data_IF_463875047110
#
_entry.id   IF_463875047110
#
_cell.length_a   1.000
_cell.length_b   1.000
_cell.length_c   1.000
_cell.angle_alpha   90.00
_cell.angle_beta   90.00
_cell.angle_gamma   90.00
#
_symmetry.space_group_name_H-M   'P 1'
#
loop_
_entity.id
_entity.type
_entity.pdbx_description
1 polymer ?
#
# COMPACT_ATOMS: atom_id res chain seq x y z
N UNK A 1 31.76 66.41 34.05
CA UNK A 1 30.84 66.36 32.84
C UNK A 1 29.88 64.92 33.55
N UNK A 2 28.78 64.98 33.50
CA UNK A 2 27.98 63.69 34.65
C UNK A 2 27.74 62.74 33.23
N UNK A 3 28.26 61.07 33.43
CA UNK A 3 27.57 60.46 32.45
C UNK A 3 25.93 60.08 32.90
N UNK A 4 25.11 59.90 31.80
CA UNK A 4 23.86 59.39 31.97
C UNK A 4 23.79 57.90 32.35
N UNK A 5 22.97 57.85 33.59
CA UNK A 5 22.52 56.33 34.23
C UNK A 5 21.69 55.64 33.01
N UNK A 6 21.73 54.69 32.33
CA UNK A 6 20.80 54.07 31.65
C UNK A 6 19.64 53.28 32.59
N UNK A 7 18.95 53.78 32.89
CA UNK A 7 17.80 52.59 33.66
C UNK A 7 17.36 51.95 32.44
N UNK A 8 17.42 50.24 33.29
CA UNK A 8 17.38 49.13 32.42
C UNK A 8 15.87 48.71 33.11
N UNK A 9 15.03 49.34 31.93
CA UNK A 9 13.26 48.84 32.31
C UNK A 9 13.53 47.09 32.51
N UNK A 10 13.41 46.32 33.12
CA UNK A 10 13.37 45.15 33.23
C UNK A 10 11.51 44.66 33.40
N UNK A 11 10.80 44.51 31.80
CA UNK A 11 9.41 44.33 31.68
C UNK A 11 9.60 43.18 32.45
N UNK A 12 9.00 42.34 33.37
CA UNK A 12 8.80 41.17 34.15
C UNK A 12 7.27 40.88 33.10
N UNK A 13 7.47 40.22 31.94
CA UNK A 13 6.49 39.56 31.43
C UNK A 13 5.83 38.02 32.43
N UNK A 14 4.37 38.19 32.81
CA UNK A 14 3.90 37.84 33.15
C UNK A 14 3.26 36.41 32.72
N UNK A 15 3.62 35.51 32.77
CA UNK A 15 3.45 34.33 32.43
C UNK A 15 2.27 34.17 32.63
N UNK A 16 1.34 33.89 31.86
CA UNK A 16 0.02 33.90 32.16
C UNK A 16 -0.07 31.99 32.17
N UNK A 17 -0.33 31.78 33.29
CA UNK A 17 -0.64 30.19 33.15
C UNK A 17 -1.33 29.93 31.89
N UNK A 18 -0.67 28.95 30.70
CA UNK A 18 -1.25 28.19 29.93
C UNK A 18 -2.42 27.55 30.65
N UNK A 19 -3.57 27.76 30.60
CA UNK A 19 -5.09 27.58 30.75
C UNK A 19 -4.83 26.01 29.88
N UNK A 20 -4.61 24.84 30.52
CA UNK A 20 -4.43 23.39 29.88
C UNK A 20 -5.74 23.69 29.08
N UNK A 21 -6.10 22.94 27.76
CA UNK A 21 -7.30 22.62 26.87
C UNK A 21 -7.50 21.49 28.01
N UNK A 22 -9.04 21.53 28.02
CA UNK A 22 -9.61 20.59 28.18
C UNK A 22 -8.95 18.80 26.98
N UNK A 23 -8.74 17.70 28.23
CA UNK A 23 -7.80 16.94 27.55
C UNK A 23 -6.29 17.15 27.62
N UNK A 24 -5.85 18.14 27.81
CA UNK A 24 -4.47 18.13 27.58
C UNK A 24 -3.73 17.53 28.74
N UNK A 25 -2.91 16.81 29.08
CA UNK A 25 -1.76 16.16 30.01
C UNK A 25 -1.30 17.78 30.87
N UNK A 26 -1.31 17.01 31.82
CA UNK A 26 -1.48 18.22 33.00
C UNK A 26 0.37 18.05 33.69
N UNK A 27 0.08 18.61 34.66
CA UNK A 27 1.43 18.64 35.38
C UNK A 27 1.38 17.14 36.22
N UNK A 28 0.18 17.21 37.24
CA UNK A 28 -0.10 15.77 37.95
C UNK A 28 -0.30 14.72 37.30
N UNK A 29 -0.82 14.68 35.82
CA UNK A 29 -0.56 13.32 35.30
C UNK A 29 0.94 12.86 34.69
N UNK A 30 1.90 13.63 34.74
CA UNK A 30 3.08 13.28 34.23
C UNK A 30 3.81 13.21 35.10
N UNK A 31 3.42 13.62 36.53
CA UNK A 31 4.09 13.11 37.60
C UNK A 31 3.58 11.68 38.36
N UNK A 32 2.32 11.11 38.15
CA UNK A 32 1.92 10.25 38.25
C UNK A 32 2.46 8.66 37.17
N UNK A 33 2.71 9.70 36.41
CA UNK A 33 3.40 8.29 34.90
C UNK A 33 4.20 8.32 35.42
N UNK A 34 5.32 9.05 35.68
CA UNK A 34 6.57 8.61 36.04
C UNK A 34 6.61 7.73 37.73
N UNK A 35 5.57 8.12 38.38
CA UNK A 35 5.66 6.79 39.59
C UNK A 35 5.25 5.74 39.23
N UNK A 36 4.32 5.74 38.50
CA UNK A 36 4.01 4.44 37.67
C UNK A 36 5.38 3.79 36.77
N UNK A 37 5.99 4.36 36.89
CA UNK A 37 7.34 3.69 35.59
C UNK A 37 7.75 2.35 36.49
N UNK A 38 7.74 1.05 36.24
CA UNK A 38 7.98 -0.37 37.12
C UNK A 38 9.82 0.43 37.45
N UNK A 39 10.22 0.33 38.96
CA UNK A 39 11.51 0.21 38.96
C UNK A 39 12.48 -0.78 39.28
N UNK A 40 11.91 -2.08 38.82
CA UNK A 40 12.44 -3.52 39.21
C UNK A 40 13.33 -3.52 38.48
N UNK A 41 14.24 -4.83 38.42
CA UNK A 41 15.81 -5.11 37.95
C UNK A 41 15.05 -5.40 36.50
N UNK A 42 13.81 -6.21 36.16
CA UNK A 42 13.33 -6.76 35.24
C UNK A 42 12.83 -5.48 34.24
N UNK A 43 12.37 -4.70 34.86
CA UNK A 43 11.97 -3.47 33.80
C UNK A 43 13.18 -2.64 33.52
N UNK A 44 14.17 -2.65 34.42
CA UNK A 44 15.55 -1.91 33.93
C UNK A 44 16.64 -2.40 32.53
N UNK A 45 16.10 -4.13 33.00
CA UNK A 45 17.05 -4.71 31.86
C UNK A 45 16.09 -4.59 30.55
N UNK A 46 15.16 -5.18 30.51
CA UNK A 46 14.54 -4.48 29.59
C UNK A 46 14.67 -3.01 28.45
N UNK A 47 14.00 -2.07 29.62
CA UNK A 47 14.56 -0.39 29.30
C UNK A 47 15.73 -0.60 28.49
N UNK A 48 16.80 -0.99 29.03
CA UNK A 48 18.12 -0.64 28.65
C UNK A 48 18.00 -1.89 27.12
N UNK A 49 17.76 -3.43 26.96
CA UNK A 49 17.22 -3.89 25.58
C UNK A 49 16.78 -3.40 24.93
N UNK A 50 15.19 -2.26 24.95
CA UNK A 50 14.75 -1.41 24.04
C UNK A 50 15.40 -0.26 23.63
N UNK A 51 16.53 0.22 24.06
CA UNK A 51 17.43 0.89 23.50
C UNK A 51 18.40 0.58 22.75
N UNK A 52 18.47 -0.60 22.57
CA UNK A 52 19.65 -1.17 21.57
C UNK A 52 19.27 -2.04 20.54
N UNK A 53 17.69 -2.68 20.52
CA UNK A 53 17.53 -3.56 19.90
C UNK A 53 15.98 -2.98 19.43
N UNK A 54 15.85 -3.44 18.59
CA UNK A 54 13.97 -3.38 18.02
C UNK A 54 12.96 -4.34 18.71
N UNK A 55 11.80 -3.78 19.14
CA UNK A 55 10.99 -4.27 20.01
C UNK A 55 10.75 -5.80 19.35
N UNK A 56 10.69 -5.85 17.95
CA UNK A 56 10.56 -7.22 17.07
C UNK A 56 11.62 -8.12 17.61
N UNK A 57 12.55 -7.96 17.56
CA UNK A 57 13.92 -8.96 18.01
C UNK A 57 13.56 -9.20 19.56
N UNK A 58 13.02 -8.61 20.35
CA UNK A 58 13.23 -9.00 21.42
C UNK A 58 12.11 -9.69 21.84
N UNK A 59 11.08 -9.53 21.26
CA UNK A 59 9.72 -9.69 21.21
C UNK A 59 9.80 -11.22 20.46
N UNK A 60 10.86 -11.40 19.83
CA UNK A 60 11.07 -12.84 19.12
C UNK A 60 11.54 -14.08 19.80
N UNK A 61 10.99 -15.56 20.39
CA UNK A 61 10.98 -16.69 20.67
C UNK A 61 12.00 -17.22 20.09
N UNK A 62 13.41 -17.19 19.91
CA UNK A 62 14.33 -17.50 19.61
C UNK A 62 14.81 -18.85 19.06
N UNK A 63 13.98 -20.11 20.21
CA UNK A 63 13.73 -21.72 19.96
C UNK A 63 12.81 -21.97 19.40
N UNK A 64 11.65 -21.05 18.74
CA UNK A 64 10.73 -21.17 18.10
C UNK A 64 10.86 -22.07 16.82
N UNK A 65 11.68 -21.55 16.17
CA UNK A 65 12.01 -22.62 14.89
C UNK A 65 12.26 -24.20 15.31
N UNK A 66 13.08 -24.12 16.26
CA UNK A 66 13.76 -25.78 16.46
C UNK A 66 12.55 -26.58 16.68
N UNK A 67 11.13 -25.82 17.84
CA UNK A 67 9.91 -26.67 18.32
C UNK A 67 9.03 -26.89 16.69
N UNK A 68 9.10 -26.16 15.51
CA UNK A 68 8.47 -26.09 14.30
C UNK A 68 8.90 -27.69 13.95
N UNK A 69 7.52 -28.78 13.63
CA UNK A 69 7.03 -29.49 13.17
C UNK A 69 7.08 -29.45 11.62
N UNK A 70 7.70 -30.02 10.72
CA UNK A 70 8.24 -29.56 9.24
C UNK A 70 7.89 -30.79 8.57
N UNK A 71 6.75 -31.89 8.79
CA UNK A 71 6.32 -33.08 8.09
C UNK A 71 5.02 -32.45 7.69
N UNK A 72 4.49 -32.82 6.52
CA UNK A 72 3.68 -32.65 5.84
C UNK A 72 3.31 -33.80 5.07
N UNK A 73 1.72 -34.21 5.45
CA UNK A 73 1.11 -35.42 4.66
C UNK A 73 1.12 -35.48 2.78
N UNK A 74 0.95 -34.01 2.93
CA UNK A 74 0.88 -33.79 1.07
C UNK A 74 1.56 -32.20 1.03
N UNK A 75 2.36 -32.55 -0.32
CA UNK A 75 3.22 -32.03 -0.62
C UNK A 75 2.90 -31.33 -2.02
N UNK A 76 2.74 -29.95 -2.55
CA UNK A 76 2.67 -29.19 -4.07
C UNK A 76 4.03 -29.45 -4.58
N UNK A 77 4.46 -30.10 -5.88
CA UNK A 77 5.73 -30.05 -6.64
C UNK A 77 6.23 -28.48 -6.83
N UNK A 78 6.03 -27.85 -6.40
CA UNK A 78 6.22 -26.30 -6.89
C UNK A 78 7.60 -25.98 -7.23
N UNK A 79 8.73 -26.75 -7.29
CA UNK A 79 9.99 -26.41 -7.61
C UNK A 79 10.78 -25.14 -7.95
N UNK A 80 11.22 -24.65 -6.64
CA UNK A 80 11.32 -23.28 -6.39
C UNK A 80 10.71 -22.18 -6.08
N UNK A 81 11.20 -20.89 -5.61
CA UNK A 81 10.45 -19.87 -5.43
C UNK A 81 10.30 -18.68 -6.45
N UNK A 82 9.44 -18.05 -6.07
CA UNK A 82 9.07 -16.98 -6.86
C UNK A 82 8.83 -15.94 -6.30
N UNK A 83 9.57 -14.58 -6.28
CA UNK A 83 10.27 -13.65 -5.75
C UNK A 83 9.36 -12.15 -6.29
N UNK A 84 8.58 -11.85 -5.87
CA UNK A 84 7.99 -10.63 -6.14
C UNK A 84 8.10 -9.26 -6.50
N UNK A 85 10.11 -9.15 -5.62
CA UNK A 85 10.69 -8.24 -5.21
C UNK A 85 9.95 -6.67 -4.45
N UNK A 86 9.53 -6.26 -4.28
CA UNK A 86 9.13 -4.26 -4.56
C UNK A 86 8.05 -3.72 -5.07
N UNK A 87 6.82 -5.24 -4.92
CA UNK A 87 5.62 -5.20 -5.49
C UNK A 87 4.06 -5.31 -4.55
N UNK A 88 3.45 -5.20 -5.20
CA UNK A 88 2.03 -5.60 -4.17
C UNK A 88 1.73 -6.33 -4.92
N UNK A 89 2.40 -8.06 -6.10
CA UNK A 89 1.29 -8.56 -6.63
C UNK A 89 1.78 -10.07 -5.87
N UNK A 90 1.94 -10.26 -4.40
CA UNK A 90 1.90 -11.49 -4.12
C UNK A 90 0.61 -12.19 -4.10
N UNK A 91 -0.58 -11.47 -4.54
CA UNK A 91 -1.93 -12.28 -5.10
C UNK A 91 -1.92 -13.37 -5.89
N UNK A 92 -1.23 -12.75 -6.98
CA UNK A 92 -0.92 -13.13 -8.31
C UNK A 92 -0.01 -14.42 -8.33
N UNK A 93 1.26 -14.05 -8.02
CA UNK A 93 2.64 -14.57 -7.56
C UNK A 93 1.70 -15.88 -6.90
N UNK A 94 0.74 -15.93 -5.75
CA UNK A 94 0.43 -17.36 -4.73
C UNK A 94 -0.24 -17.87 -5.89
N UNK A 95 -1.21 -17.50 -6.17
CA UNK A 95 -2.23 -18.45 -7.05
C UNK A 95 -1.82 -18.49 -8.65
N UNK A 96 -0.68 -18.45 -9.51
CA UNK A 96 0.44 -18.55 -10.56
C UNK A 96 0.95 -19.69 -9.89
N UNK A 97 1.36 -19.85 -9.02
CA UNK A 97 2.29 -21.08 -8.33
C UNK A 97 1.08 -21.97 -7.77
N UNK A 98 0.60 -21.61 -7.51
CA UNK A 98 -0.41 -22.90 -7.34
C UNK A 98 -0.29 -23.95 -8.52
N UNK A 99 -1.08 -23.14 -9.82
CA UNK A 99 -1.36 -23.87 -10.96
C UNK A 99 0.14 -24.05 -11.51
N UNK A 100 1.37 -23.48 -11.11
CA UNK A 100 2.77 -23.90 -11.59
C UNK A 100 2.62 -25.06 -11.68
N UNK A 101 2.46 -25.73 -9.79
CA UNK A 101 2.59 -26.83 -9.62
C UNK A 101 2.11 -27.84 -9.73
N UNK A 102 0.46 -27.86 -10.43
CA UNK A 102 0.12 -28.54 -11.71
C UNK A 102 0.38 -28.59 -12.87
N UNK A 103 0.98 -27.61 -13.69
CA UNK A 103 1.50 -27.84 -15.07
C UNK A 103 3.09 -28.69 -14.62
N UNK A 104 3.80 -28.19 -14.17
CA UNK A 104 5.33 -28.44 -13.78
C UNK A 104 5.08 -31.00 -13.59
N UNK A 105 3.86 -31.19 -12.49
CA UNK A 105 3.24 -32.36 -12.50
C UNK A 105 3.11 -32.83 -13.78
N UNK A 106 1.99 -32.60 -14.20
CA UNK A 106 1.69 -32.87 -15.33
C UNK A 106 2.25 -32.89 -16.93
N UNK A 107 3.20 -32.09 -16.88
CA UNK A 107 4.13 -31.96 -18.05
C UNK A 107 5.25 -32.53 -18.12
N UNK A 108 5.72 -32.83 -16.54
CA UNK A 108 6.97 -33.76 -16.07
C UNK A 108 8.34 -32.64 -16.10
N UNK A 109 8.11 -31.26 -15.72
CA UNK A 109 9.16 -30.49 -16.06
C UNK A 109 10.13 -30.24 -15.14
N UNK A 110 10.99 -29.83 -15.60
CA UNK A 110 12.34 -29.58 -14.43
C UNK A 110 12.46 -27.80 -13.64
N UNK A 111 11.92 -27.32 -14.89
CA UNK A 111 11.65 -26.07 -14.04
C UNK A 111 10.27 -25.70 -15.45
N UNK A 112 8.99 -24.31 -14.12
CA UNK A 112 8.39 -23.61 -15.22
C UNK A 112 7.97 -22.96 -14.24
N UNK A 113 7.70 -21.52 -14.43
CA UNK A 113 7.17 -20.21 -14.34
C UNK A 113 6.22 -19.62 -15.49
N UNK A 114 4.68 -18.74 -14.86
CA UNK A 114 4.36 -17.95 -15.57
C UNK A 114 4.75 -16.83 -15.79
N UNK A 115 4.28 -16.17 -16.73
CA UNK A 115 4.68 -14.57 -16.43
C UNK A 115 3.58 -13.98 -15.92
N UNK A 116 4.30 -13.41 -14.02
CA UNK A 116 3.41 -12.39 -13.38
C UNK A 116 3.18 -11.13 -13.91
N UNK A 117 4.26 -10.33 -15.03
CA UNK A 117 4.27 -8.93 -15.48
C UNK A 117 3.13 -9.61 -16.57
N UNK A 118 2.66 -10.12 -17.59
CA UNK A 118 1.26 -10.59 -18.32
C UNK A 118 0.48 -10.20 -17.40
N UNK A 119 0.11 -11.26 -16.49
CA UNK A 119 -1.18 -10.91 -15.70
C UNK A 119 -1.13 -10.01 -14.71
N UNK A 120 -0.22 -9.18 -14.39
CA UNK A 120 -0.32 -7.98 -13.81
C UNK A 120 -0.61 -7.00 -14.46
N UNK A 121 -0.44 -7.03 -16.06
CA UNK A 121 -0.69 -5.85 -17.11
C UNK A 121 -2.40 -6.05 -17.12
N UNK A 122 -2.58 -6.99 -17.74
CA UNK A 122 -4.11 -6.87 -17.98
C UNK A 122 -4.78 -6.55 -16.69
N UNK A 123 -4.04 -7.05 -15.31
CA UNK A 123 -4.86 -6.23 -13.85
C UNK A 123 -5.29 -5.04 -13.85
N UNK A 124 -3.66 -4.29 -14.22
CA UNK A 124 -3.77 -2.69 -13.72
C UNK A 124 -4.87 -2.13 -15.29
N UNK A 125 -5.05 -2.52 -16.16
CA UNK A 125 -5.69 -2.59 -17.38
C UNK A 125 -7.03 -2.59 -16.82
N UNK A 126 -7.63 -3.71 -16.54
CA UNK A 126 -9.30 -3.60 -15.79
C UNK A 126 -9.16 -2.65 -15.20
N UNK A 127 -8.45 -2.81 -13.86
CA UNK A 127 -8.17 -1.12 -12.49
C UNK A 127 -7.99 -0.10 -13.22
N UNK A 128 -7.41 0.23 -14.36
CA UNK A 128 -7.88 1.86 -15.07
C UNK A 128 -8.87 2.13 -15.80
N UNK A 129 -10.01 0.70 -16.27
CA UNK A 129 -11.06 0.62 -16.91
C UNK A 129 -11.60 0.68 -16.15
N UNK A 130 -11.94 0.27 -14.81
CA UNK A 130 -13.02 0.19 -13.72
C UNK A 130 -12.77 1.97 -13.27
N UNK A 131 -11.68 2.49 -12.91
CA UNK A 131 -11.55 3.53 -12.55
C UNK A 131 -12.20 4.32 -13.06
N UNK A 132 -12.19 4.94 -14.53
CA UNK A 132 -12.40 5.36 -15.48
C UNK A 132 -13.47 5.53 -15.92
N UNK A 133 -14.41 4.38 -15.82
CA UNK A 133 -16.11 3.64 -15.55
C UNK A 133 -16.41 4.72 -14.36
N UNK A 134 -16.20 4.26 -13.59
CA UNK A 134 -16.80 5.01 -12.48
C UNK A 134 -16.35 6.32 -12.31
N UNK A 135 -15.78 7.34 -12.69
CA UNK A 135 -15.54 8.44 -13.40
C UNK A 135 -17.00 9.38 -14.25
N UNK A 136 -17.49 8.14 -14.86
CA UNK A 136 -18.57 8.03 -15.98
C UNK A 136 -20.09 8.33 -15.03
N UNK A 137 -20.09 6.99 -14.34
CA UNK A 137 -21.23 6.60 -13.62
C UNK A 137 -21.80 7.45 -12.52
N UNK A 138 -20.70 8.30 -11.69
CA UNK A 138 -20.51 8.74 -10.39
C UNK A 138 -20.12 10.65 -10.95
N UNK A 139 -20.22 10.78 -12.25
CA UNK A 139 -19.85 12.17 -13.29
C UNK A 139 -21.50 12.99 -12.64
N UNK A 140 -22.00 13.09 -12.34
CA UNK A 140 -23.34 13.74 -11.73
C UNK A 140 -23.06 14.01 -10.15
N UNK A 141 -22.46 13.61 -8.89
CA UNK A 141 -22.12 14.20 -8.26
C UNK A 141 -20.83 14.91 -8.07
N UNK A 142 -21.21 15.61 -6.61
CA UNK A 142 -20.03 16.48 -6.67
C UNK A 142 -18.64 16.13 -6.02
N UNK A 143 -17.91 16.66 -6.04
CA UNK A 143 -15.97 15.94 -6.00
C UNK A 143 -16.23 15.49 -4.49
N UNK A 144 -16.85 16.22 -3.64
CA UNK A 144 -16.77 15.60 -2.04
C UNK A 144 -17.76 14.95 -1.58
N UNK A 145 -18.19 14.38 -2.12
CA UNK A 145 -18.58 13.15 -2.57
C UNK A 145 -18.09 12.06 -2.10
N UNK A 146 -18.29 11.05 -0.91
CA UNK A 146 -17.24 10.33 0.07
C UNK A 146 -16.77 9.32 -1.12
N UNK A 147 -18.05 8.87 -1.97
CA UNK A 147 -17.07 7.79 -3.15
C UNK A 147 -16.28 8.12 -4.51
N UNK A 148 -16.61 9.47 -4.90
CA UNK A 148 -15.94 10.38 -5.46
C UNK A 148 -14.53 10.60 -5.38
N UNK A 149 -14.32 10.90 -3.82
CA UNK A 149 -13.50 11.14 -2.72
C UNK A 149 -12.17 9.83 -2.91
N UNK A 150 -12.68 8.82 -2.09
CA UNK A 150 -11.91 7.67 -2.44
C UNK A 150 -11.47 7.19 -3.72
N UNK A 151 -12.51 7.08 -4.12
CA UNK A 151 -11.64 6.79 -6.17
C UNK A 151 -10.18 7.48 -6.19
N UNK A 152 -10.86 9.32 -6.10
CA UNK A 152 -9.93 9.72 -6.80
C UNK A 152 -8.31 9.65 -5.63
N UNK A 153 -8.55 9.18 -4.60
CA UNK A 153 -7.50 8.74 -3.55
C UNK A 153 -6.70 7.58 -4.33
N UNK A 154 -7.56 6.76 -4.71
CA UNK A 154 -7.19 5.69 -4.85
C UNK A 154 -7.87 5.24 -6.06
N UNK A 155 -7.06 6.02 -7.74
CA UNK A 155 -7.35 5.08 -8.41
C UNK A 155 -6.92 3.86 -9.50
N UNK A 156 -5.79 3.56 -8.35
CA UNK A 156 -5.35 1.78 -8.76
C UNK A 156 -4.43 1.53 -8.04
N UNK A 157 -4.33 0.46 -8.06
CA UNK A 157 -3.26 -0.32 -7.04
C UNK A 157 -2.75 -1.58 -7.35
N UNK A 158 -1.76 -1.77 -7.03
CA UNK A 158 -1.48 -3.56 -7.56
C UNK A 158 -1.53 -4.70 -6.48
N UNK A 159 -2.06 -4.39 -5.53
CA UNK A 159 -2.92 -5.44 -4.74
C UNK A 159 -4.04 -6.19 -5.28
N UNK A 160 -4.45 -7.42 -4.66
CA UNK A 160 -5.40 -7.88 -5.32
C UNK A 160 -5.76 -9.14 -4.09
N UNK A 161 -6.96 -10.35 -4.80
CA UNK A 161 -7.39 -11.23 -4.17
C UNK A 161 -7.04 -12.30 -5.03
N UNK A 162 -7.55 -13.74 -4.58
CA UNK A 162 -7.07 -15.00 -5.11
C UNK A 162 -8.79 -15.03 -6.19
N UNK A 163 -9.74 -14.44 -6.27
CA UNK A 163 -10.57 -14.39 -6.80
C UNK A 163 -10.02 -13.20 -8.17
N UNK A 164 -9.42 -12.17 -7.67
CA UNK A 164 -9.18 -11.36 -8.98
C UNK A 164 -7.67 -12.17 -9.71
N UNK A 165 -7.02 -13.10 -9.13
CA UNK A 165 -6.73 -14.34 -10.27
C UNK A 165 -6.95 -14.85 -10.88
N UNK A 166 -8.27 -15.69 -10.73
CA UNK A 166 -9.47 -16.38 -11.28
C UNK A 166 -10.07 -15.72 -12.20
N UNK A 167 -10.46 -14.27 -12.59
CA UNK A 167 -10.84 -13.45 -13.19
C UNK A 167 -10.20 -12.86 -14.40
N UNK A 168 -8.67 -12.29 -13.77
CA UNK A 168 -7.53 -12.11 -15.09
C UNK A 168 -7.25 -13.79 -15.65
N UNK A 169 -7.31 -14.92 -15.30
CA UNK A 169 -6.83 -15.74 -15.79
C UNK A 169 -7.54 -16.28 -16.69
N UNK A 170 -9.04 -16.64 -16.44
CA UNK A 170 -10.25 -16.70 -16.89
C UNK A 170 -10.46 -15.77 -18.31
N UNK A 171 -10.29 -14.62 -18.21
CA UNK A 171 -10.43 -13.60 -19.42
C UNK A 171 -9.05 -13.72 -19.88
N UNK A 172 -7.83 -13.53 -19.71
CA UNK A 172 -6.72 -13.55 -20.56
C UNK A 172 -5.76 -14.13 -20.64
N UNK A 173 -5.91 -15.66 -20.06
CA UNK A 173 -5.27 -16.76 -19.72
C UNK A 173 -4.00 -16.69 -18.88
N UNK A 174 -3.18 -17.02 -19.52
CA UNK A 174 -1.77 -17.08 -19.06
C UNK A 174 -0.94 -17.49 -19.86
N UNK A 175 0.45 -17.21 -19.91
CA UNK A 175 1.49 -17.21 -20.65
C UNK A 175 2.72 -18.12 -19.89
N UNK A 176 3.97 -18.41 -20.34
CA UNK A 176 5.15 -18.71 -20.05
C UNK A 176 6.13 -17.45 -19.64
N UNK A 177 6.82 -17.45 -18.80
CA UNK A 177 7.74 -16.14 -18.04
C UNK A 177 8.29 -15.64 -19.09
N UNK A 178 8.91 -16.22 -20.47
CA UNK A 178 9.70 -15.72 -21.78
C UNK A 178 8.94 -15.13 -22.66
N UNK A 179 7.59 -14.95 -22.35
CA UNK A 179 6.78 -14.61 -23.19
C UNK A 179 6.40 -12.69 -23.09
N UNK A 180 6.86 -13.21 -21.95
CA UNK A 180 6.68 -11.43 -21.00
C UNK A 180 7.75 -11.37 -19.57
N UNK A 181 8.88 -11.47 -19.75
CA UNK A 181 9.76 -11.55 -18.53
C UNK A 181 9.48 -9.94 -17.91
N UNK A 182 9.83 -10.33 -16.50
CA UNK A 182 9.75 -9.31 -15.44
C UNK A 182 10.65 -8.39 -16.04
N UNK A 183 9.76 -7.02 -15.42
CA UNK A 183 10.86 -5.56 -15.95
C UNK A 183 11.36 -4.84 -14.93
N UNK A 184 11.93 -3.85 -15.00
CA UNK A 184 12.35 -3.10 -13.52
C UNK A 184 11.17 -2.53 -13.07
N UNK A 185 10.40 -2.30 -13.94
CA UNK A 185 9.03 -1.92 -13.12
C UNK A 185 7.68 -2.71 -12.59
N UNK A 186 7.77 -3.93 -13.32
CA UNK A 186 7.00 -4.78 -12.64
C UNK A 186 7.98 -5.21 -11.06
N UNK A 187 9.03 -5.39 -11.37
CA UNK A 187 9.51 -5.74 -10.18
C UNK A 187 9.74 -4.45 -8.76
N UNK A 188 9.86 -3.18 -9.15
CA UNK A 188 9.29 -1.94 -8.19
C UNK A 188 8.59 -1.02 -9.16
N UNK A 189 6.82 -1.32 -8.18
CA UNK A 189 5.58 -1.12 -9.10
C UNK A 189 5.77 0.42 -8.19
N UNK A 190 6.08 1.24 -7.41
CA UNK A 190 5.29 2.03 -6.63
C UNK A 190 5.77 3.23 -7.55
N UNK A 191 6.68 3.99 -8.75
CA UNK A 191 6.99 4.75 -9.16
C UNK A 191 5.69 4.96 -10.46
N UNK A 192 5.89 3.57 -11.31
CA UNK A 192 4.79 3.46 -12.24
C UNK A 192 3.42 3.71 -11.77
N UNK A 193 3.21 3.02 -11.24
CA UNK A 193 1.74 3.36 -10.00
C UNK A 193 1.76 4.56 -9.66
N UNK A 194 2.37 5.79 -9.29
CA UNK A 194 2.57 6.77 -8.70
C UNK A 194 2.16 7.57 -10.19
N UNK A 195 2.65 7.37 -11.51
CA UNK A 195 2.45 8.17 -12.37
C UNK A 195 1.36 7.63 -13.00
N UNK A 196 0.53 6.43 -13.08
CA UNK A 196 -0.27 5.79 -13.50
C UNK A 196 -1.71 6.62 -12.47
N UNK A 197 -1.10 6.33 -11.49
CA UNK A 197 -2.43 7.15 -10.98
C UNK A 197 -2.47 8.61 -10.84
N UNK A 198 -1.52 9.23 -11.29
CA UNK A 198 -1.26 11.18 -11.93
C UNK A 198 -2.34 10.87 -13.20
N UNK A 199 -2.12 10.13 -14.13
CA UNK A 199 -3.15 9.87 -15.83
C UNK A 199 -4.40 9.42 -15.35
N UNK A 200 -4.86 9.34 -14.35
CA UNK A 200 -5.53 8.41 -14.24
C UNK A 200 -6.78 9.15 -14.05
N UNK A 201 -6.56 10.26 -12.50
CA UNK A 201 -6.84 11.52 -12.07
C UNK A 201 -6.92 12.01 -12.80
N UNK A 202 -5.96 12.63 -13.86
CA UNK A 202 -5.88 13.26 -15.25
C UNK A 202 -7.48 13.36 -15.82
N UNK A 203 -7.57 12.09 -16.25
CA UNK A 203 -8.45 11.27 -17.33
C UNK A 203 -9.72 11.47 -16.67
N UNK A 204 -9.92 11.45 -15.66
CA UNK A 204 -11.07 11.17 -14.65
C UNK A 204 -11.72 12.70 -14.21
N UNK A 205 -10.89 13.83 -14.28
CA UNK A 205 -11.15 14.61 -14.15
C UNK A 205 -11.77 15.00 -15.65
N UNK A 206 -11.19 14.88 -16.95
CA UNK A 206 -11.56 15.27 -18.35
C UNK A 206 -13.14 14.36 -18.87
N UNK A 207 -13.15 13.40 -18.09
CA UNK A 207 -14.25 12.87 -17.88
C UNK A 207 -15.75 13.74 -17.43
N UNK A 208 -15.16 13.98 -16.02
CA UNK A 208 -16.65 14.66 -15.76
C UNK A 208 -16.55 15.98 -15.95
N UNK A 209 -15.57 16.72 -16.44
CA UNK A 209 -15.49 18.05 -17.50
C UNK A 209 -16.28 17.98 -18.53
N UNK A 210 -16.21 16.88 -19.31
CA UNK A 210 -16.92 16.43 -20.53
C UNK A 210 -18.35 15.99 -20.12
N UNK A 211 -18.89 15.60 -18.70
CA UNK A 211 -20.36 15.36 -18.74
C UNK A 211 -20.91 16.55 -18.45
N UNK A 212 -20.08 17.02 -17.73
CA UNK A 212 -20.64 18.12 -17.05
C UNK A 212 -20.82 19.92 -18.57
N UNK A 213 -19.95 19.63 -19.38
CA UNK A 213 -20.38 20.40 -20.81
C UNK A 213 -21.60 19.62 -21.69
N UNK A 214 -22.22 18.22 -21.33
CA UNK A 214 -23.18 18.15 -22.12
C UNK A 214 -23.02 16.95 -22.39
N UNK A 215 -21.69 16.22 -22.29
CA UNK A 215 -21.51 14.72 -23.46
C UNK A 215 -22.18 14.02 -22.30
N UNK A 216 -22.53 12.66 -23.01
CA UNK A 216 -23.34 11.92 -22.40
C UNK A 216 -23.01 10.17 -23.26
N UNK A 217 -23.23 9.15 -22.45
CA UNK A 217 -23.44 7.69 -22.88
C UNK A 217 -22.13 8.02 -23.70
N UNK A 218 -21.73 7.24 -25.13
CA UNK A 218 -21.44 6.84 -26.54
C UNK A 218 -20.23 7.84 -26.51
N UNK A 219 -19.66 9.10 -26.26
CA UNK A 219 -19.39 10.24 -26.46
C UNK A 219 -17.81 10.05 -25.30
N UNK A 220 -18.67 9.65 -24.49
CA UNK A 220 -17.53 9.44 -22.81
C UNK A 220 -17.22 8.12 -23.11
N UNK A 221 -17.71 6.69 -23.57
CA UNK A 221 -17.30 5.66 -23.47
C UNK A 221 -16.12 6.30 -24.79
N UNK A 222 -16.51 6.15 -25.70
CA UNK A 222 -15.08 6.74 -26.94
C UNK A 222 -14.37 7.47 -26.07
N UNK A 223 -14.23 8.44 -25.12
CA UNK A 223 -13.23 9.16 -24.77
C UNK A 223 -12.35 8.21 -23.77
N UNK A 224 -13.36 7.91 -22.62
CA UNK A 224 -12.49 6.65 -21.71
C UNK A 224 -12.05 5.49 -22.45
N UNK A 225 -12.13 4.77 -23.58
CA UNK A 225 -11.46 4.01 -25.07
C UNK A 225 -10.50 4.37 -25.11
N UNK A 226 -10.28 5.50 -25.75
CA UNK A 226 -9.22 6.39 -26.23
C UNK A 226 -8.04 6.52 -24.98
N UNK A 227 -8.80 7.31 -23.69
CA UNK A 227 -7.65 7.13 -22.71
C UNK A 227 -6.92 6.03 -22.18
N UNK A 228 -7.31 5.36 -22.50
CA UNK A 228 -7.26 3.32 -22.27
C UNK A 228 -5.90 3.04 -22.86
N UNK A 229 -6.03 3.69 -24.58
CA UNK A 229 -4.92 3.34 -25.75
C UNK A 229 -3.74 4.06 -25.68
N UNK A 230 -3.96 5.03 -24.71
CA UNK A 230 -2.37 6.04 -24.46
C UNK A 230 -1.80 5.53 -23.71
#
# INVERSE_FOLDING_TARGET
>A
MPHPLATLCITAALALPAVAQRGAISGEMLENFRREVPQTPTARALQNALVTQGVGALATRNNAAEAADTYFSNEAPSKGITDQQSSGRCWLFTGLNVMRAQVIKERQLAKFEFSQSYNSFYDQLEKANLFLQSMIDYAARPMDDKTVEWLFKNPISDGGTFTGVQDVVSKYGVVPSEVMPESYNANNTREMAGVLALKLREYGLELRKAYAAGERDAKLQKRKTRQLST
#
